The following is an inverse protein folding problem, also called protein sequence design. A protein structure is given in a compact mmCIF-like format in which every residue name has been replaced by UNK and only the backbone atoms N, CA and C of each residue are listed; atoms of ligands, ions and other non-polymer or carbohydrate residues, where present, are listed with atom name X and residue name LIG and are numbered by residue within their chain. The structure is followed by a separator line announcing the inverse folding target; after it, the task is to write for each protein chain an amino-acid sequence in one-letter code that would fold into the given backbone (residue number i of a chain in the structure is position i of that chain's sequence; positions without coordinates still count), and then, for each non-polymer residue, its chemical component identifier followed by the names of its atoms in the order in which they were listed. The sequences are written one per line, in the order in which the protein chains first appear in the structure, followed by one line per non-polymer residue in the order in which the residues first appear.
data_IF_373972347881
#
_entry.id   IF_373972347881
#
_cell.length_a   1.000
_cell.length_b   1.000
_cell.length_c   1.000
_cell.angle_alpha   90.00
_cell.angle_beta   90.00
_cell.angle_gamma   90.00
#
_symmetry.space_group_name_H-M   'P 1'
#
loop_
_entity.id
_entity.type
_entity.pdbx_description
1 polymer ?
#
# COMPACT_ATOMS: atom_id res chain seq x y z
N UNK A 1 0.83 26.06 -52.57
CA UNK A 1 0.89 25.97 -51.30
C UNK A 1 -0.53 24.59 -50.80
N UNK A 2 0.57 23.59 -50.38
CA UNK A 2 -0.31 22.33 -50.00
C UNK A 2 0.15 22.09 -48.62
N UNK A 3 -1.71 21.88 -48.87
CA UNK A 3 -2.27 21.58 -47.84
C UNK A 3 -1.63 19.91 -47.11
N UNK A 4 -1.08 19.98 -46.25
CA UNK A 4 -0.87 19.27 -45.05
C UNK A 4 -1.47 19.13 -44.39
N UNK A 5 -2.71 17.72 -44.77
CA UNK A 5 -4.14 17.31 -43.72
C UNK A 5 -3.01 16.20 -42.80
N UNK A 6 -2.86 16.89 -41.58
CA UNK A 6 -2.31 15.67 -40.62
C UNK A 6 -3.46 14.40 -40.40
N UNK A 7 -3.04 13.27 -41.16
CA UNK A 7 -3.65 12.03 -40.78
C UNK A 7 -3.71 11.77 -39.55
N UNK A 8 -4.57 11.90 -38.70
CA UNK A 8 -4.60 11.62 -37.45
C UNK A 8 -4.62 10.23 -37.34
N UNK A 9 -3.60 9.63 -37.19
CA UNK A 9 -3.08 7.94 -36.59
C UNK A 9 -4.11 7.91 -35.84
N UNK A 10 -5.43 6.26 -35.76
CA UNK A 10 -5.75 5.57 -34.96
C UNK A 10 -4.65 5.14 -33.77
N UNK A 11 -5.27 5.72 -32.32
CA UNK A 11 -4.50 4.66 -31.33
C UNK A 11 -4.28 3.50 -31.48
N UNK A 12 -2.78 2.95 -31.20
CA UNK A 12 -2.02 1.81 -31.42
C UNK A 12 -3.11 1.45 -29.95
N UNK A 13 -3.86 0.13 -30.68
CA UNK A 13 -4.61 -0.51 -29.56
C UNK A 13 -3.92 -1.40 -28.37
N UNK A 14 -3.90 -0.89 -27.24
CA UNK A 14 -3.49 -2.02 -26.49
C UNK A 14 -3.60 -3.34 -26.66
N UNK A 15 -2.60 -4.36 -26.51
CA UNK A 15 -3.20 -5.84 -26.62
C UNK A 15 -2.31 -6.39 -25.66
N UNK A 16 -2.97 -7.32 -24.98
CA UNK A 16 -2.88 -8.12 -23.40
C UNK A 16 -1.78 -9.01 -23.38
N UNK A 17 -1.21 -8.77 -22.29
CA UNK A 17 0.34 -8.98 -22.02
C UNK A 17 0.62 -10.22 -21.75
N UNK A 18 -0.46 -11.75 -22.43
CA UNK A 18 -0.12 -12.58 -22.61
C UNK A 18 -1.03 -13.10 -23.38
N UNK A 19 -0.75 -14.58 -23.69
CA UNK A 19 -1.92 -15.40 -24.35
C UNK A 19 -2.31 -16.47 -24.05
N UNK A 20 -1.36 -17.07 -23.13
CA UNK A 20 -1.62 -18.42 -22.69
C UNK A 20 -3.01 -18.77 -21.64
N UNK A 21 -3.53 -19.76 -21.31
CA UNK A 21 -4.57 -20.18 -20.62
C UNK A 21 -4.41 -20.22 -19.37
N UNK A 22 -4.16 -19.73 -18.21
CA UNK A 22 -3.21 -20.06 -17.34
C UNK A 22 -4.61 -20.60 -16.37
N UNK A 23 -5.36 -20.17 -16.59
CA UNK A 23 -6.89 -21.35 -15.81
C UNK A 23 -7.48 -22.44 -15.95
N UNK A 24 -6.24 -22.79 -16.93
CA UNK A 24 -6.46 -24.35 -17.22
C UNK A 24 -7.95 -24.28 -18.10
N UNK A 25 -8.10 -25.52 -19.40
CA UNK A 25 -9.51 -25.99 -19.27
C UNK A 25 -9.71 -27.62 -18.44
N UNK A 26 -10.49 -26.78 -17.17
CA UNK A 26 -10.74 -28.35 -16.17
C UNK A 26 -11.18 -28.94 -17.17
N UNK A 27 -10.49 -30.26 -16.96
CA UNK A 27 -10.65 -31.64 -17.37
C UNK A 27 -12.13 -31.83 -16.82
N UNK A 28 -13.17 -32.30 -17.91
CA UNK A 28 -14.33 -32.93 -17.49
C UNK A 28 -15.09 -32.53 -15.87
N UNK A 29 -15.72 -31.36 -16.01
CA UNK A 29 -16.96 -31.18 -15.37
C UNK A 29 -17.69 -29.51 -15.21
N UNK A 30 -18.72 -29.36 -16.31
CA UNK A 30 -19.60 -28.56 -16.26
C UNK A 30 -19.59 -27.03 -15.45
N UNK A 31 -18.75 -26.86 -14.57
CA UNK A 31 -18.85 -26.00 -13.55
C UNK A 31 -17.62 -24.58 -14.32
N UNK A 32 -17.71 -24.16 -14.61
CA UNK A 32 -16.39 -22.69 -15.19
C UNK A 32 -16.86 -21.67 -14.00
N UNK A 33 -15.96 -21.84 -13.06
CA UNK A 33 -15.88 -20.93 -12.00
C UNK A 33 -16.28 -19.77 -12.35
N UNK A 34 -16.34 -18.85 -11.66
CA UNK A 34 -16.88 -17.38 -12.35
C UNK A 34 -15.52 -16.44 -12.50
N UNK A 35 -15.33 -15.40 -12.98
CA UNK A 35 -13.93 -14.38 -13.39
C UNK A 35 -14.13 -13.19 -12.79
N UNK A 36 -15.67 -12.86 -12.24
CA UNK A 36 -16.02 -11.79 -11.82
C UNK A 36 -16.35 -11.98 -10.41
N UNK A 37 -16.81 -11.24 -8.93
CA UNK A 37 -17.59 -11.47 -8.19
C UNK A 37 -19.33 -11.01 -8.37
N UNK A 38 -20.41 -11.54 -7.83
CA UNK A 38 -21.57 -11.01 -7.98
C UNK A 38 -21.56 -9.52 -7.56
N UNK A 39 -20.88 -8.86 -6.75
CA UNK A 39 -21.23 -7.87 -5.91
C UNK A 39 -19.82 -6.99 -5.89
N UNK A 40 -20.13 -5.63 -5.47
CA UNK A 40 -18.82 -4.86 -5.57
C UNK A 40 -19.14 -3.37 -4.30
N UNK A 41 -18.32 -3.17 -3.41
CA UNK A 41 -18.99 -1.92 -2.42
C UNK A 41 -18.56 -0.76 -3.38
N UNK A 42 -18.52 0.07 -3.76
CA UNK A 42 -18.75 1.78 -4.22
C UNK A 42 -17.36 2.49 -2.94
N UNK A 43 -17.07 3.62 -3.26
CA UNK A 43 -16.45 4.77 -2.27
C UNK A 43 -17.58 4.89 -1.37
N UNK A 44 -18.88 5.00 -1.53
CA UNK A 44 -19.89 5.90 -0.42
C UNK A 44 -20.42 4.64 0.00
N UNK A 45 -20.20 3.20 0.44
CA UNK A 45 -19.97 2.10 0.86
C UNK A 45 -21.27 1.32 0.42
N UNK A 46 -21.74 1.62 -0.81
CA UNK A 46 -23.16 0.80 -1.21
C UNK A 46 -22.67 -0.11 -1.65
N UNK A 47 -23.32 -0.94 -1.67
CA UNK A 47 -23.42 -2.28 -2.62
C UNK A 47 -24.33 -2.32 -3.79
N UNK A 48 -23.32 -3.09 -4.91
CA UNK A 48 -23.75 -2.86 -6.36
C UNK A 48 -23.17 -3.97 -6.88
N UNK A 49 -24.32 -4.33 -8.03
CA UNK A 49 -23.96 -5.54 -8.89
C UNK A 49 -23.12 -5.59 -9.86
N UNK A 50 -21.78 -6.15 -10.24
CA UNK A 50 -20.86 -5.96 -11.26
C UNK A 50 -21.45 -6.27 -12.39
N UNK A 51 -22.65 -7.07 -12.93
CA UNK A 51 -23.13 -7.29 -13.86
C UNK A 51 -24.07 -5.41 -14.56
N UNK A 52 -23.96 -5.07 -13.60
CA UNK A 52 -24.67 -4.01 -14.03
C UNK A 52 -23.76 -3.09 -14.91
N UNK A 53 -22.49 -2.69 -14.05
CA UNK A 53 -21.10 -2.01 -14.82
C UNK A 53 -19.91 -2.52 -13.98
N UNK A 54 -19.36 -3.51 -15.19
CA UNK A 54 -17.91 -4.11 -15.02
C UNK A 54 -17.21 -2.76 -14.90
N UNK A 55 -16.99 -1.53 -15.74
CA UNK A 55 -16.17 -0.95 -15.86
C UNK A 55 -15.82 0.18 -14.08
N UNK A 56 -17.33 0.79 -13.77
CA UNK A 56 -17.41 0.84 -12.22
C UNK A 56 -16.77 0.06 -11.24
N UNK A 57 -16.89 -1.16 -11.73
CA UNK A 57 -15.87 -2.24 -10.03
C UNK A 57 -14.61 -2.68 -10.98
N UNK A 58 -14.17 -2.57 -11.90
CA UNK A 58 -13.04 -2.48 -12.42
C UNK A 58 -11.91 -1.26 -11.66
N UNK A 59 -12.87 0.06 -11.51
CA UNK A 59 -12.01 1.00 -11.78
C UNK A 59 -12.28 1.55 -9.59
N UNK A 60 -13.12 0.36 -9.11
CA UNK A 60 -13.19 0.35 -7.39
C UNK A 60 -12.02 -0.85 -7.06
N UNK A 61 -12.00 -1.50 -8.17
CA UNK A 61 -10.77 -2.94 -8.04
C UNK A 61 -9.29 -2.56 -7.62
N UNK A 62 -9.31 -1.85 -8.94
CA UNK A 62 -7.85 -1.46 -9.22
C UNK A 62 -7.77 -0.05 -9.12
N UNK A 63 -8.39 0.56 -7.83
CA UNK A 63 -8.44 1.74 -7.23
C UNK A 63 -6.63 1.89 -6.41
N UNK A 64 -5.75 2.82 -7.09
CA UNK A 64 -4.63 3.36 -6.47
C UNK A 64 -4.29 4.94 -6.30
N UNK A 65 -5.64 5.54 -6.43
CA UNK A 65 -5.63 6.77 -6.38
C UNK A 65 -4.89 7.89 -5.10
N UNK A 66 -5.08 6.63 -3.93
CA UNK A 66 -4.78 7.01 -2.62
C UNK A 66 -2.98 7.45 -2.35
N UNK A 67 -2.40 6.39 -3.19
CA UNK A 67 -0.93 6.48 -3.35
C UNK A 67 -0.35 7.24 -4.23
N UNK A 68 -1.32 7.38 -5.43
CA UNK A 68 -0.50 8.50 -6.44
C UNK A 68 -0.79 10.23 -6.00
N UNK A 69 -1.55 10.29 -5.13
CA UNK A 69 -1.65 11.22 -4.89
C UNK A 69 -0.17 11.98 -3.45
N UNK A 70 0.01 10.72 -2.89
CA UNK A 70 1.56 10.82 -2.10
C UNK A 70 2.32 10.07 -2.93
N UNK A 71 2.78 10.22 -4.22
CA UNK A 71 3.97 9.55 -5.27
C UNK A 71 4.89 10.11 -4.58
N UNK A 72 5.28 11.63 -4.58
CA UNK A 72 6.63 12.65 -4.27
C UNK A 72 6.55 11.96 -3.45
N UNK A 73 6.02 11.45 -2.09
CA UNK A 73 6.67 10.67 -0.58
C UNK A 73 7.02 9.47 -0.65
N UNK A 74 6.49 8.64 -1.35
CA UNK A 74 6.82 7.10 -1.24
C UNK A 74 8.33 7.04 -1.13
N UNK A 75 9.26 7.58 -1.50
CA UNK A 75 10.53 7.28 -1.43
C UNK A 75 10.74 7.06 0.15
N UNK A 76 9.80 7.74 1.05
CA UNK A 76 9.98 7.94 2.32
C UNK A 76 9.45 6.54 2.76
N UNK A 77 8.62 5.95 2.30
CA UNK A 77 8.16 4.63 2.31
C UNK A 77 8.56 3.55 2.55
N UNK A 78 8.61 3.28 1.05
CA UNK A 78 9.85 2.18 0.20
C UNK A 78 10.80 2.66 -0.74
N UNK A 79 11.82 1.53 -0.96
CA UNK A 79 12.77 1.67 -1.81
C UNK A 79 11.98 1.52 -3.04
N UNK A 80 12.21 2.19 -4.49
CA UNK A 80 11.67 2.29 -5.96
C UNK A 80 12.56 0.92 -6.62
N UNK A 81 11.98 -0.25 -5.93
CA UNK A 81 12.72 -1.37 -6.45
C UNK A 81 11.25 -2.67 -6.60
N UNK A 82 11.60 -3.81 -7.33
CA UNK A 82 10.55 -4.24 -6.88
C UNK A 82 10.26 -5.63 -5.84
N UNK A 83 9.05 -5.79 -5.56
CA UNK A 83 8.89 -6.56 -4.03
C UNK A 83 9.89 -7.95 -4.06
N UNK A 84 10.19 -8.47 -2.91
CA UNK A 84 10.41 -9.47 -2.48
C UNK A 84 9.80 -10.34 -2.59
N UNK A 85 10.79 -11.54 -2.77
CA UNK A 85 9.86 -12.82 -3.24
C UNK A 85 9.00 -13.54 -1.72
N UNK A 86 7.82 -14.70 -1.90
CA UNK A 86 7.51 -15.21 -0.77
C UNK A 86 7.84 -15.59 0.04
N UNK A 87 9.15 -16.13 -0.37
CA UNK A 87 9.77 -16.96 0.68
C UNK A 87 10.68 -16.26 1.80
N UNK A 88 10.85 -15.13 1.01
CA UNK A 88 11.77 -13.89 1.61
C UNK A 88 10.84 -13.07 2.72
N UNK A 89 9.93 -13.12 2.69
CA UNK A 89 8.87 -12.70 3.49
C UNK A 89 8.56 -13.96 4.54
N UNK A 90 8.18 -14.64 4.57
CA UNK A 90 8.17 -15.90 5.57
C UNK A 90 9.58 -15.75 6.48
N UNK A 91 10.59 -16.06 5.51
CA UNK A 91 11.55 -15.64 6.06
C UNK A 91 12.20 -14.67 7.29
N UNK A 92 11.76 -13.42 6.74
CA UNK A 92 11.46 -12.21 7.63
C UNK A 92 10.33 -12.44 9.06
N UNK A 93 10.03 -13.65 9.18
CA UNK A 93 8.55 -13.95 10.09
C UNK A 93 7.64 -12.72 9.75
N UNK A 94 6.85 -12.24 8.08
CA UNK A 94 6.42 -11.89 8.30
C UNK A 94 5.22 -12.61 7.48
N UNK A 95 3.94 -12.45 8.57
CA UNK A 95 2.37 -13.16 8.06
C UNK A 95 2.17 -12.64 6.48
N UNK A 96 1.51 -13.70 5.71
CA UNK A 96 1.02 -13.05 4.17
C UNK A 96 -0.24 -13.44 4.80
N UNK A 97 -0.85 -11.38 4.92
CA UNK A 97 -2.10 -11.43 4.81
C UNK A 97 -3.40 -10.88 3.86
N UNK A 98 -4.26 -11.39 3.36
CA UNK A 98 -5.01 -11.17 1.83
C UNK A 98 -5.79 -9.79 2.04
N UNK A 99 -5.28 -9.12 1.38
CA UNK A 99 -6.20 -8.04 0.96
C UNK A 99 -6.64 -7.49 0.30
N UNK A 100 -7.83 -7.80 -0.25
CA UNK A 100 -9.08 -7.61 -1.39
C UNK A 100 -8.41 -5.87 -2.11
N UNK A 101 -8.00 -4.86 -0.93
CA UNK A 101 -8.01 -3.87 -1.35
C UNK A 101 -6.32 -3.31 -2.06
N UNK A 102 -6.32 -2.80 -3.78
CA UNK A 102 -5.37 -2.81 -4.08
C UNK A 102 -4.55 -1.80 -3.47
N UNK A 103 -5.20 -0.78 -3.19
CA UNK A 103 -4.15 0.12 -2.38
C UNK A 103 -3.19 -0.14 -0.99
N UNK A 104 -3.94 -1.82 -0.76
CA UNK A 104 -3.02 -2.12 0.54
C UNK A 104 -2.07 -2.96 -0.05
N UNK A 105 -1.95 -3.48 -1.15
CA UNK A 105 -1.26 -4.67 -1.46
C UNK A 105 0.09 -3.98 -1.70
N UNK A 106 1.27 -5.09 -1.24
CA UNK A 106 2.51 -4.84 -0.78
C UNK A 106 3.08 -3.54 0.58
N UNK A 107 1.95 -3.41 0.90
CA UNK A 107 1.96 -2.54 1.92
C UNK A 107 2.62 -3.51 3.52
N UNK A 108 3.02 -2.95 4.21
CA UNK A 108 3.58 -4.00 5.41
C UNK A 108 4.07 -3.67 6.34
N UNK A 109 3.70 -3.84 7.69
CA UNK A 109 4.08 -3.96 8.63
C UNK A 109 5.29 -5.27 9.02
N UNK A 110 5.98 -4.54 10.52
CA UNK A 110 7.27 -5.80 11.06
C UNK A 110 6.87 -7.49 11.12
N UNK A 111 5.51 -7.56 11.68
CA UNK A 111 5.00 -8.78 11.90
C UNK A 111 4.41 -9.60 10.18
N UNK A 112 3.71 -8.36 9.64
CA UNK A 112 2.72 -8.73 8.29
C UNK A 112 3.06 -7.90 7.00
N UNK A 113 2.60 -8.61 5.70
CA UNK A 113 2.37 -8.08 4.39
C UNK A 113 0.81 -8.40 4.00
N UNK A 114 0.68 -7.16 3.68
CA UNK A 114 -0.70 -7.04 3.24
C UNK A 114 -0.84 -7.68 1.07
N UNK A 115 -1.52 -8.90 0.67
CA UNK A 115 -0.86 -8.96 -0.42
C UNK A 115 -2.72 -9.08 -1.19
N UNK A 116 -3.07 -8.13 -1.94
CA UNK A 116 -4.28 -8.74 -3.05
C UNK A 116 -3.94 -9.63 -3.36
N UNK A 117 -4.81 -10.83 -3.55
CA UNK A 117 -4.98 -12.23 -4.72
C UNK A 117 -4.95 -11.81 -6.15
N UNK A 118 -4.66 -12.65 -6.54
CA UNK A 118 -4.43 -12.52 -8.40
C UNK A 118 -6.28 -12.52 -8.37
N UNK A 119 -6.93 -11.35 -8.73
CA UNK A 119 -8.26 -11.94 -9.11
C UNK A 119 -8.05 -12.93 -10.83
N UNK A 120 -8.93 -13.56 -11.08
CA UNK A 120 -9.14 -14.28 -12.10
C UNK A 120 -9.46 -13.46 -12.96
N UNK A 121 -10.23 -12.73 -13.35
CA UNK A 121 -10.19 -11.92 -14.56
C UNK A 121 -8.99 -10.88 -15.02
N UNK A 122 -7.81 -10.89 -14.26
CA UNK A 122 -6.56 -10.77 -14.45
C UNK A 122 -5.91 -11.70 -15.27
N UNK A 123 -6.12 -13.06 -15.29
CA UNK A 123 -5.37 -14.35 -15.60
C UNK A 123 -5.84 -14.68 -17.11
N UNK A 124 -7.32 -14.00 -17.47
CA UNK A 124 -7.78 -14.08 -18.88
C UNK A 124 -7.76 -13.11 -19.89
N UNK A 125 -6.59 -13.57 -21.09
CA UNK A 125 -6.14 -12.58 -21.75
C UNK A 125 -7.72 -12.18 -22.81
N UNK A 126 -8.89 -13.03 -23.14
CA UNK A 126 -10.19 -12.46 -23.63
C UNK A 126 -10.87 -11.61 -22.68
N UNK A 127 -10.43 -11.34 -21.65
CA UNK A 127 -11.32 -10.50 -20.53
C UNK A 127 -10.02 -9.33 -20.63
N UNK A 128 -8.98 -9.46 -20.29
CA UNK A 128 -7.85 -8.22 -20.84
C UNK A 128 -8.47 -7.50 -22.07
N UNK A 129 -8.34 -8.16 -23.46
CA UNK A 129 -9.24 -7.85 -24.45
C UNK A 129 -10.37 -6.69 -24.45
N UNK A 130 -11.36 -7.19 -24.19
CA UNK A 130 -12.79 -6.82 -23.83
C UNK A 130 -13.10 -5.94 -22.90
N UNK A 131 -12.10 -5.54 -21.68
CA UNK A 131 -12.47 -4.84 -20.68
C UNK A 131 -11.30 -4.03 -20.17
N UNK A 132 -10.31 -4.22 -20.33
CA UNK A 132 -9.37 -3.69 -19.91
C UNK A 132 -7.83 -3.02 -20.83
N UNK A 133 -7.84 -3.45 -22.19
CA UNK A 133 -7.22 -3.03 -23.01
C UNK A 133 -7.65 -1.80 -23.47
N UNK A 134 -9.42 -1.03 -23.78
CA UNK A 134 -9.65 -0.03 -24.47
C UNK A 134 -9.26 1.23 -22.99
N UNK A 135 -8.86 0.89 -21.93
CA UNK A 135 -8.56 1.56 -20.90
C UNK A 135 -6.83 2.11 -20.68
N UNK A 136 -6.69 2.79 -21.07
CA UNK A 136 -5.25 2.62 -20.84
C UNK A 136 -4.70 2.79 -19.11
N UNK A 137 -5.24 3.65 -18.23
CA UNK A 137 -4.98 3.63 -17.34
C UNK A 137 -5.72 2.84 -16.00
N UNK A 138 -6.51 1.53 -16.69
CA UNK A 138 -6.66 0.64 -16.38
C UNK A 138 -5.55 -0.31 -16.36
N UNK A 139 -5.14 -0.71 -17.70
CA UNK A 139 -4.20 -1.29 -18.65
C UNK A 139 -2.84 -1.06 -17.80
N UNK A 140 -2.36 -0.01 -17.50
CA UNK A 140 -1.36 0.10 -16.53
C UNK A 140 -1.06 -0.45 -14.93
N UNK A 141 -2.17 0.11 -14.28
CA UNK A 141 -2.60 -0.53 -12.93
C UNK A 141 -2.58 -2.11 -12.98
N UNK A 142 -3.31 -2.69 -13.76
CA UNK A 142 -3.84 -3.94 -13.65
C UNK A 142 -2.01 -4.74 -14.49
N UNK A 143 -1.53 -3.94 -15.26
CA UNK A 143 -0.12 -4.49 -15.56
C UNK A 143 0.88 -4.75 -14.65
N UNK A 144 0.99 -3.66 -14.31
CA UNK A 144 1.70 -3.26 -12.13
C UNK A 144 1.23 -4.51 -11.63
N UNK A 145 -0.03 -4.88 -11.40
CA UNK A 145 -0.37 -6.30 -10.74
C UNK A 145 0.13 -7.14 -11.16
N UNK A 146 0.36 -7.77 -12.85
CA UNK A 146 0.58 -9.14 -12.80
C UNK A 146 2.25 -8.77 -12.38
N UNK A 147 2.91 -7.58 -13.10
CA UNK A 147 4.28 -7.42 -12.79
C UNK A 147 4.73 -7.47 -10.95
N UNK A 148 3.83 -7.32 -10.17
CA UNK A 148 4.53 -7.31 -8.77
C UNK A 148 4.19 -8.77 -8.38
N UNK A 149 3.62 -9.99 -9.14
CA UNK A 149 3.43 -10.89 -8.46
C UNK A 149 4.20 -12.05 -9.59
N UNK A 150 4.71 -11.63 -10.51
CA UNK A 150 6.11 -11.76 -11.32
C UNK A 150 7.22 -11.88 -10.53
N UNK A 151 7.45 -10.86 -10.00
CA UNK A 151 8.86 -10.65 -8.81
C UNK A 151 8.29 -11.23 -7.49
N UNK A 152 7.32 -11.84 -7.05
CA UNK A 152 6.89 -12.45 -6.14
C UNK A 152 6.89 -13.73 -5.57
N UNK A 153 6.70 -14.58 -7.15
CA UNK A 153 6.83 -15.85 -7.23
C UNK A 153 8.05 -16.49 -8.65
N UNK A 154 9.23 -16.44 -7.86
CA UNK A 154 10.68 -16.44 -8.84
C UNK A 154 10.74 -18.13 -8.20
N UNK A 155 10.20 -18.69 -7.94
CA UNK A 155 10.63 -20.73 -7.29
C UNK A 155 9.62 -20.96 -6.93
N UNK A 156 9.58 -22.68 -7.20
CA UNK A 156 8.30 -23.13 -6.80
C UNK A 156 7.58 -23.36 -5.57
N UNK A 157 8.62 -22.95 -4.81
CA UNK A 157 8.05 -22.59 -3.14
C UNK A 157 7.75 -21.48 -3.04
N UNK A 158 7.76 -20.48 -3.74
CA UNK A 158 6.71 -19.44 -3.83
C UNK A 158 5.46 -19.59 -4.37
N UNK A 159 5.53 -20.41 -5.20
CA UNK A 159 4.40 -20.88 -6.15
C UNK A 159 3.48 -21.38 -4.93
N UNK A 160 4.17 -22.35 -4.25
CA UNK A 160 3.11 -23.33 -3.12
C UNK A 160 2.48 -22.59 -1.91
N UNK A 161 3.64 -21.47 -1.47
CA UNK A 161 3.66 -20.10 -0.66
C UNK A 161 1.84 -19.26 -1.46
N UNK A 162 2.08 -19.32 -2.36
CA UNK A 162 1.15 -18.40 -3.09
C UNK A 162 -0.16 -19.64 -3.07
N UNK A 163 -0.07 -20.35 -3.11
CA UNK A 163 -1.06 -21.38 -3.66
C UNK A 163 -1.90 -21.31 -2.08
N UNK A 164 -1.28 -22.05 -1.39
CA UNK A 164 -1.23 -22.11 0.64
C UNK A 164 -1.81 -21.04 0.93
N UNK A 165 -1.49 -19.78 0.36
CA UNK A 165 -2.21 -18.24 1.34
C UNK A 165 -3.23 -17.94 0.04
N UNK A 166 -4.05 -18.87 -0.96
CA UNK A 166 -5.15 -18.45 -1.38
C UNK A 166 -4.54 -17.49 -2.47
N UNK A 167 -3.29 -16.63 -2.40
CA UNK A 167 -3.26 -15.53 -3.46
C UNK A 167 -3.31 -15.90 -4.70
N UNK A 168 -3.23 -16.93 -5.21
CA UNK A 168 -3.35 -17.77 -6.46
C UNK A 168 -4.34 -18.56 -6.44
N UNK A 169 -5.20 -18.79 -7.69
CA UNK A 169 -6.30 -19.49 -8.25
C UNK A 169 -5.42 -21.14 -7.96
N UNK A 170 -6.24 -21.75 -7.20
CA UNK A 170 -5.21 -23.74 -7.29
C UNK A 170 -5.78 -24.19 -8.39
N UNK A 171 -6.35 -23.55 -9.76
CA UNK A 171 -6.22 -24.21 -11.14
C UNK A 171 -5.13 -23.42 -11.69
N UNK A 172 -4.06 -22.65 -11.43
CA UNK A 172 -2.78 -22.21 -11.92
C UNK A 172 -1.98 -23.31 -11.74
N UNK A 173 -1.67 -23.95 -12.47
CA UNK A 173 -0.27 -25.23 -12.08
C UNK A 173 0.96 -24.28 -12.59
N UNK A 174 2.19 -25.23 -11.47
CA UNK A 174 3.35 -24.42 -11.96
C UNK A 174 4.23 -24.36 -13.07
N UNK A 175 3.90 -25.54 -13.91
CA UNK A 175 4.30 -24.85 -15.72
C UNK A 175 3.60 -23.90 -16.24
N UNK A 176 1.75 -23.70 -16.13
CA UNK A 176 1.40 -22.91 -16.28
C UNK A 176 1.56 -21.77 -15.89
N UNK A 177 2.26 -21.02 -14.85
CA UNK A 177 2.76 -20.04 -14.16
C UNK A 177 3.39 -19.44 -15.02
N UNK A 178 4.88 -20.91 -14.69
CA UNK A 178 6.20 -20.05 -16.19
C UNK A 178 6.03 -19.74 -17.36
N UNK A 179 5.20 -20.32 -18.30
CA UNK A 179 4.60 -19.48 -19.68
C UNK A 179 3.72 -18.71 -18.93
N UNK A 180 3.01 -18.15 -18.24
CA UNK A 180 2.50 -16.96 -18.21
C UNK A 180 3.46 -16.13 -17.37
N UNK A 181 4.18 -16.13 -16.43
CA UNK A 181 5.70 -14.82 -15.97
C UNK A 181 5.87 -14.99 -17.13
N UNK A 182 6.28 -15.96 -18.11
CA UNK A 182 7.51 -15.34 -19.26
C UNK A 182 7.03 -14.14 -20.21
N UNK A 183 5.50 -14.64 -20.12
CA UNK A 183 4.68 -13.87 -21.32
C UNK A 183 4.83 -12.47 -21.30
N UNK A 184 4.68 -12.43 -19.98
CA UNK A 184 4.31 -11.00 -18.70
C UNK A 184 5.48 -10.32 -18.96
N UNK A 185 6.73 -10.92 -18.73
CA UNK A 185 7.97 -10.57 -18.48
C UNK A 185 8.51 -9.89 -20.14
N UNK A 186 8.08 -10.82 -21.21
CA UNK A 186 8.59 -10.54 -22.43
C UNK A 186 7.53 -8.85 -22.55
N UNK A 187 6.51 -9.01 -22.79
CA UNK A 187 5.80 -7.86 -22.93
C UNK A 187 6.14 -6.96 -22.24
N UNK A 188 6.82 -6.99 -20.75
CA UNK A 188 7.33 -5.44 -20.49
C UNK A 188 8.37 -5.16 -21.16
N UNK A 189 9.58 -6.05 -21.27
CA UNK A 189 10.54 -5.86 -22.83
C UNK A 189 10.66 -5.24 -23.83
N UNK A 190 9.50 -5.55 -24.08
CA UNK A 190 8.78 -4.93 -25.80
C UNK A 190 8.13 -3.58 -26.05
N UNK A 191 7.49 -3.55 -24.09
CA UNK A 191 7.12 -1.80 -23.12
C UNK A 191 8.04 -1.06 -23.48
N UNK A 192 9.10 -1.69 -22.75
CA UNK A 192 10.23 -1.11 -22.99
C UNK A 192 11.31 -0.75 -24.10
N UNK A 193 11.25 -1.53 -25.36
CA UNK A 193 11.85 -1.35 -26.69
C UNK A 193 11.27 -0.19 -27.67
N UNK A 194 9.73 -0.14 -26.96
CA UNK A 194 8.80 1.10 -27.72
C UNK A 194 9.12 2.59 -26.64
N UNK A 195 9.95 2.37 -25.67
CA UNK A 195 10.64 3.60 -24.84
C UNK A 195 11.57 3.90 -25.43
N UNK A 196 12.40 3.86 -26.69
CA UNK A 196 14.02 4.50 -27.69
C UNK A 196 13.36 4.05 -29.01
N UNK A 197 12.74 5.71 -29.02
CA UNK A 197 13.48 6.03 -31.16
C UNK A 197 13.97 7.30 -30.29
N UNK A 198 14.96 7.51 -29.83
CA UNK A 198 15.72 8.99 -29.47
C UNK A 198 16.79 8.73 -28.38
N UNK A 199 17.98 9.75 -29.07
CA UNK A 199 17.86 10.29 -30.17
C UNK A 199 16.48 11.59 -29.96
N UNK A 200 16.01 12.26 -28.69
CA UNK A 200 15.14 13.15 -28.59
C UNK A 200 14.47 13.36 -27.15
N UNK A 201 15.36 13.34 -25.99
CA UNK A 201 15.12 15.34 -25.66
C UNK A 201 13.81 15.11 -25.41
N UNK A 202 12.97 15.62 -24.78
CA UNK A 202 11.94 17.05 -24.28
C UNK A 202 10.92 17.13 -25.51
N UNK A 203 9.74 16.52 -25.29
CA UNK A 203 8.16 17.09 -25.03
C UNK A 203 7.41 15.55 -24.41
N UNK A 204 6.15 16.22 -23.59
CA UNK A 204 4.90 15.91 -23.83
C UNK A 204 4.07 15.36 -24.32
N UNK A 205 3.38 14.47 -24.06
CA UNK A 205 2.38 13.75 -25.13
C UNK A 205 2.54 12.46 -25.39
N UNK A 206 1.99 11.13 -24.40
CA UNK A 206 1.25 10.00 -24.34
C UNK A 206 1.78 9.03 -25.25
N UNK A 207 1.27 7.46 -25.57
CA UNK A 207 0.98 6.86 -24.15
C UNK A 207 2.32 5.73 -24.86
N UNK A 208 3.53 5.70 -23.92
CA UNK A 208 4.18 4.82 -23.51
C UNK A 208 3.13 3.26 -22.60
N UNK A 209 3.29 2.27 -22.50
CA UNK A 209 2.99 1.40 -21.77
C UNK A 209 3.27 1.65 -20.68
N UNK A 210 2.25 2.56 -20.08
CA UNK A 210 3.16 3.14 -18.61
C UNK A 210 2.48 2.57 -17.55
N UNK A 211 3.86 1.71 -16.89
CA UNK A 211 2.78 0.89 -15.94
C UNK A 211 2.67 2.46 -14.73
N UNK A 212 1.35 2.03 -13.74
CA UNK A 212 1.17 2.90 -12.78
C UNK A 212 2.50 3.31 -12.06
N UNK A 213 2.13 4.51 -11.45
CA UNK A 213 2.99 5.32 -10.75
C UNK A 213 3.51 4.35 -9.39
N UNK A 214 2.76 3.70 -8.83
CA UNK A 214 2.28 3.40 -7.79
C UNK A 214 3.36 2.08 -7.93
N UNK A 215 3.19 1.34 -8.76
CA UNK A 215 4.25 0.19 -8.78
C UNK A 215 5.61 0.19 -8.97
N UNK A 216 6.29 1.49 -9.45
CA UNK A 216 7.83 2.00 -9.07
C UNK A 216 8.03 1.37 -7.82
N UNK A 217 7.20 1.30 -6.60
CA UNK A 217 7.69 1.27 -5.08
C UNK A 217 7.07 -0.31 -4.99
N UNK A 218 7.97 -1.44 -5.28
CA UNK A 218 7.29 -2.73 -4.53
C UNK A 218 6.94 -2.63 -3.04
N UNK A 219 7.34 -2.66 -1.90
CA UNK A 219 6.95 -2.70 -0.15
C UNK A 219 7.13 -1.16 -0.22
N UNK A 220 5.89 -0.95 0.66
CA UNK A 220 5.50 0.15 1.24
C UNK A 220 5.30 0.00 2.62
N UNK A 221 5.87 0.76 3.82
CA UNK A 221 6.16 0.36 5.31
C UNK A 221 4.91 1.20 5.63
N UNK A 222 4.09 0.61 6.31
CA UNK A 222 2.48 1.29 6.85
C UNK A 222 2.82 2.18 8.06
N UNK A 223 3.90 2.34 8.87
CA UNK A 223 4.55 3.46 9.50
C UNK A 223 5.19 4.58 9.17
N UNK A 224 5.37 4.58 7.85
CA UNK A 224 6.04 5.68 6.95
C UNK A 224 4.96 5.99 6.55
N UNK A 225 4.19 5.65 5.79
CA UNK A 225 2.78 5.58 5.03
C UNK A 225 1.85 6.87 6.07
N UNK A 226 1.47 6.18 7.13
CA UNK A 226 0.66 6.88 8.21
C UNK A 226 1.55 8.07 8.62
N UNK A 227 2.66 7.85 8.48
CA UNK A 227 3.74 9.32 9.20
C UNK A 227 3.39 10.41 7.80
N UNK A 228 3.50 10.12 6.69
CA UNK A 228 2.68 10.92 5.16
C UNK A 228 1.99 11.74 5.60
N UNK A 229 0.77 10.56 5.50
CA UNK A 229 -0.87 11.19 6.06
C UNK A 229 -1.17 11.71 7.12
N UNK A 230 -0.30 11.93 8.38
CA UNK A 230 -0.70 12.41 9.80
C UNK A 230 0.38 13.87 8.77
N UNK A 231 1.69 13.77 8.41
CA UNK A 231 2.66 15.18 8.70
C UNK A 231 2.00 16.39 7.84
N UNK A 232 2.12 15.37 6.63
CA UNK A 232 1.71 15.95 5.36
C UNK A 232 0.25 16.52 4.51
N UNK A 233 -0.76 15.57 5.18
CA UNK A 233 -1.73 15.50 4.43
C UNK A 233 -2.43 16.14 5.56
N UNK A 234 -2.04 16.35 6.94
CA UNK A 234 -2.89 16.37 7.94
C UNK A 234 -4.20 15.73 7.95
N UNK A 235 -4.11 14.27 7.77
CA UNK A 235 -5.04 13.43 8.18
C UNK A 235 -4.71 12.50 9.62
N UNK A 236 -5.20 12.87 10.66
CA UNK A 236 -4.86 12.08 11.75
C UNK A 236 -4.71 10.67 11.82
N UNK A 237 -5.77 10.13 11.22
CA UNK A 237 -5.75 8.55 11.20
C UNK A 237 -4.74 7.76 10.50
N UNK A 238 -4.10 8.47 9.79
CA UNK A 238 -2.71 8.15 8.92
C UNK A 238 -3.55 6.92 7.68
N UNK A 239 -2.68 6.41 6.84
CA UNK A 239 -3.47 5.45 5.78
C UNK A 239 -3.90 4.35 5.89
N UNK A 240 -3.22 3.43 7.05
CA UNK A 240 -4.01 2.45 7.71
C UNK A 240 -3.22 2.24 8.83
N UNK A 241 -4.39 1.78 9.89
CA UNK A 241 -4.14 1.52 11.37
C UNK A 241 -4.59 -0.08 11.63
N UNK A 242 -3.37 -0.78 11.53
CA UNK A 242 -3.56 -2.00 11.90
C UNK A 242 -3.91 -2.20 13.39
N UNK A 243 -3.67 -1.42 14.40
CA UNK A 243 -3.91 -1.31 15.62
C UNK A 243 -5.71 -0.94 15.36
N UNK A 244 -7.01 -2.24 15.69
CA UNK A 244 -8.10 -1.36 15.84
C UNK A 244 -8.94 -0.88 16.69
N UNK A 245 -7.55 -0.87 18.14
CA UNK A 245 -7.58 -0.95 19.42
C UNK A 245 -6.19 0.27 19.88
N UNK A 246 -7.06 1.36 20.45
CA UNK A 246 -6.51 2.65 21.01
C UNK A 246 -5.06 1.65 22.06
N UNK A 247 -5.62 0.82 22.89
CA UNK A 247 -4.33 0.04 23.82
C UNK A 247 -3.47 -0.25 22.83
N UNK A 248 -3.43 -0.67 21.98
CA UNK A 248 -2.59 -1.72 21.09
C UNK A 248 -1.19 -0.41 20.41
N UNK A 249 -1.76 0.82 20.30
CA UNK A 249 -0.73 2.12 20.09
C UNK A 249 -0.10 2.17 21.17
N UNK A 250 -0.80 2.76 22.49
CA UNK A 250 0.12 3.08 23.66
C UNK A 250 1.20 2.04 23.86
N UNK A 251 0.78 0.88 23.93
CA UNK A 251 1.54 0.13 24.59
C UNK A 251 3.05 0.00 23.55
N UNK A 252 2.69 0.21 22.36
CA UNK A 252 3.99 0.05 21.54
C UNK A 252 4.71 1.32 21.52
N UNK A 253 4.30 2.26 21.88
CA UNK A 253 4.97 3.33 22.29
C UNK A 253 5.40 4.06 23.41
N UNK A 254 5.06 3.17 25.01
CA UNK A 254 4.99 3.21 26.45
C UNK A 254 6.34 2.72 26.20
N UNK A 255 6.83 1.61 25.68
CA UNK A 255 8.17 0.93 25.91
C UNK A 255 9.76 1.86 25.45
N UNK A 256 9.45 2.68 24.73
CA UNK A 256 10.27 3.90 24.48
C UNK A 256 10.24 4.90 25.53
N UNK A 257 8.72 5.38 26.16
CA UNK A 257 9.05 6.25 26.96
C UNK A 257 9.51 5.82 28.74
N UNK A 258 9.20 4.89 28.97
CA UNK A 258 9.67 3.75 29.98
C UNK A 258 11.47 3.80 29.75
N UNK A 259 12.16 3.39 28.41
CA UNK A 259 13.42 3.40 28.47
C UNK A 259 13.93 4.91 28.83
N UNK A 260 13.17 6.12 28.39
CA UNK A 260 13.46 7.82 28.39
C UNK A 260 13.57 7.55 30.19
N UNK A 261 12.33 7.55 30.31
CA UNK A 261 12.74 7.89 31.91
C UNK A 261 13.39 7.37 32.69
N UNK A 262 13.55 5.98 32.57
CA UNK A 262 14.63 5.02 33.81
C UNK A 262 15.70 5.61 33.14
N UNK A 263 16.47 5.77 31.95
CA UNK A 263 17.16 7.18 31.56
C UNK A 263 17.70 8.02 32.43
N UNK A 264 16.66 9.06 31.94
CA UNK A 264 16.55 10.43 32.96
C UNK A 264 16.99 10.19 34.60
N UNK A 265 16.31 8.83 35.09
CA UNK A 265 15.87 8.72 36.58
C UNK A 265 17.01 8.61 37.04
N UNK A 266 18.19 7.73 36.61
CA UNK A 266 19.23 7.43 36.34
C UNK A 266 20.71 8.36 36.35
N UNK A 267 20.02 9.48 35.56
CA UNK A 267 21.24 10.48 35.72
C UNK A 267 20.77 11.78 36.76
N UNK A 268 19.42 11.65 37.39
CA UNK A 268 19.11 12.63 38.20
C UNK A 268 19.94 11.89 39.20
N UNK A 269 19.80 10.64 39.83
CA UNK A 269 20.26 10.47 40.82
C UNK A 269 21.71 10.04 41.22
N UNK A 270 22.24 10.52 40.20
CA UNK A 270 24.04 10.30 39.80
C UNK A 270 24.26 11.68 39.99
N UNK A 271 23.35 12.66 39.44
CA UNK A 271 23.57 14.79 39.98
C UNK A 271 23.08 14.60 41.20
N UNK A 272 22.29 13.49 42.15
CA UNK A 272 22.03 14.17 43.21
C UNK A 272 22.77 13.62 44.08
N UNK A 273 23.56 12.83 43.95
CA UNK A 273 24.77 12.47 44.56
C UNK A 273 25.97 13.17 44.17
N UNK A 274 26.17 13.87 42.87
CA UNK A 274 27.44 14.65 42.36
C UNK A 274 27.28 16.30 43.10
N UNK A 275 26.20 16.41 43.59
CA UNK A 275 25.58 18.33 44.14
C UNK A 275 26.06 17.56 45.88
N UNK A 276 25.68 16.59 46.23
CA UNK A 276 26.16 16.65 47.41
C UNK A 276 27.57 16.10 47.93
N UNK A 277 28.45 16.22 46.70
CA UNK A 277 29.96 16.69 47.00
C UNK A 277 30.04 17.84 47.32
N UNK A 278 31.33 18.11 47.48
CA UNK A 278 31.91 19.36 48.18
C UNK A 278 32.49 19.79 46.38
N UNK A 279 33.27 18.82 45.77
CA UNK A 279 33.82 18.79 44.25
C UNK A 279 33.04 19.54 43.46
N UNK A 280 31.47 18.99 43.34
CA UNK A 280 30.87 19.57 42.34
C UNK A 280 29.77 20.01 42.94
N UNK A 281 29.45 20.55 44.32
CA UNK A 281 28.08 21.36 44.62
C UNK A 281 28.51 22.49 44.56
N UNK A 282 30.03 22.91 44.81
CA UNK A 282 30.37 24.60 44.76
C UNK A 282 30.68 24.47 43.52
N UNK A 283 30.65 23.99 42.15
CA UNK A 283 30.81 24.75 41.00
C UNK A 283 29.24 24.84 40.64
N UNK A 284 29.38 26.26 40.09
CA UNK A 284 28.37 27.01 39.67
C UNK A 284 27.59 26.55 38.28
N UNK A 285 28.12 25.97 37.34
CA UNK A 285 27.84 25.22 36.35
C UNK A 285 27.29 24.01 35.96
N UNK A 286 28.07 23.08 37.29
CA UNK A 286 27.69 22.40 37.46
C UNK A 286 26.14 21.94 38.37
N UNK A 287 25.66 23.16 38.90
CA UNK A 287 24.78 23.40 39.58
C UNK A 287 23.52 23.77 38.89
N UNK A 288 24.20 24.84 37.66
CA UNK A 288 23.25 25.07 36.93
C UNK A 288 22.51 23.73 35.84
N UNK A 289 23.80 23.36 35.54
CA UNK A 289 23.32 22.11 34.53
C UNK A 289 22.34 21.20 35.21
N UNK A 290 22.44 20.62 36.08
CA UNK A 290 21.71 20.12 37.20
C UNK A 290 20.31 20.82 37.73
N UNK A 291 20.06 22.14 37.86
CA UNK A 291 18.52 22.63 37.61
C UNK A 291 17.90 22.30 36.60
N UNK A 292 18.45 22.67 35.40
CA UNK A 292 18.19 22.93 33.75
C UNK A 292 17.47 21.43 34.13
N UNK A 293 18.41 20.37 34.05
CA UNK A 293 18.42 18.68 33.95
C UNK A 293 17.39 18.26 34.70
N UNK A 294 17.14 18.70 35.80
CA UNK A 294 15.93 18.55 36.88
C UNK A 294 14.29 19.22 36.10
N UNK A 295 14.50 20.02 35.81
CA UNK A 295 13.43 21.15 35.40
C UNK A 295 12.64 20.17 33.79
N UNK A 296 13.77 20.25 32.76
CA UNK A 296 13.67 19.03 31.58
C UNK A 296 12.80 17.98 31.82
N UNK A 297 13.30 17.09 33.10
CA UNK A 297 12.68 15.72 33.62
C UNK A 297 11.07 15.52 34.34
N UNK A 298 11.14 17.25 34.37
CA UNK A 298 9.59 17.03 34.33
C UNK A 298 8.63 17.24 33.72
N UNK A 299 8.78 18.71 33.11
CA UNK A 299 8.25 18.81 31.64
C UNK A 299 8.58 17.82 30.78
N UNK A 300 9.60 17.33 30.37
CA UNK A 300 9.14 16.57 29.11
C UNK A 300 8.51 14.66 28.85
N UNK A 301 8.06 14.58 30.33
CA UNK A 301 7.06 13.60 30.61
C UNK A 301 5.96 14.11 30.34
N UNK A 302 5.63 15.35 30.93
CA UNK A 302 3.78 16.03 30.91
C UNK A 302 3.89 16.31 29.53
N UNK A 303 5.02 16.59 28.80
CA UNK A 303 5.02 17.63 27.53
C UNK A 303 4.04 16.37 26.72
N UNK A 304 4.57 15.03 26.88
CA UNK A 304 4.42 14.18 25.64
C UNK A 304 3.14 13.39 26.25
N UNK A 305 2.80 13.28 27.63
CA UNK A 305 1.30 12.71 27.65
C UNK A 305 0.26 13.53 27.06
N UNK A 306 0.63 15.11 27.52
CA UNK A 306 0.02 16.27 27.24
C UNK A 306 -0.69 16.15 25.35
N UNK A 307 0.31 15.82 24.45
CA UNK A 307 0.65 15.85 23.41
C UNK A 307 -0.21 14.05 23.10
N UNK A 308 0.06 13.13 23.55
CA UNK A 308 -0.45 11.83 23.36
C UNK A 308 -2.08 12.10 23.95
N UNK A 309 -2.46 12.52 24.44
CA UNK A 309 -3.78 12.89 25.01
C UNK A 309 -4.46 14.09 23.98
N UNK A 310 -3.76 14.82 23.98
CA UNK A 310 -4.31 15.80 22.55
C UNK A 310 -4.40 14.92 21.22
N UNK A 311 -3.42 14.27 20.66
CA UNK A 311 -3.65 13.33 19.70
C UNK A 311 -4.81 12.08 19.76
N UNK A 312 -4.82 11.66 20.79
CA UNK A 312 -5.96 10.90 20.86
C UNK A 312 -7.57 11.95 21.16
N UNK A 313 -7.08 12.88 21.76
CA UNK A 313 -8.94 13.87 21.92
C UNK A 313 -9.06 13.77 20.36
N UNK A 314 -8.07 14.41 19.02
CA UNK A 314 -8.45 14.86 17.64
C UNK A 314 -8.72 13.73 16.91
N UNK A 315 -8.35 12.72 17.56
CA UNK A 315 -8.72 11.57 16.57
C UNK A 315 -10.26 11.03 17.30
N UNK A 316 -10.37 11.24 18.37
CA UNK A 316 -11.60 10.82 18.90
C UNK A 316 -12.79 11.57 18.51
N UNK A 317 -12.46 13.11 18.50
CA UNK A 317 -13.39 13.96 17.76
C UNK A 317 -13.77 13.67 16.14
N UNK A 318 -12.70 13.89 15.60
CA UNK A 318 -12.17 13.27 14.11
C UNK A 318 -13.21 12.21 13.48
N UNK A 319 -13.24 10.67 14.32
CA UNK A 319 -14.44 9.75 14.36
C UNK A 319 -15.61 9.72 15.02
N UNK A 320 -15.81 10.16 16.03
CA UNK A 320 -16.98 10.92 16.20
C UNK A 320 -17.89 11.77 15.34
N UNK A 321 -17.24 12.94 14.62
CA UNK A 321 -18.17 14.00 13.72
C UNK A 321 -18.00 13.01 12.47
N UNK A 322 -17.23 12.26 12.55
CA UNK A 322 -17.66 11.21 10.78
C UNK A 322 -18.50 10.27 11.02
N UNK A 323 -18.37 9.81 12.15
CA UNK A 323 -19.85 8.81 12.77
C UNK A 323 -21.38 9.65 12.70
N UNK A 324 -21.38 10.88 13.20
CA UNK A 324 -22.39 11.67 13.58
C UNK A 324 -23.08 12.10 11.84
N UNK A 325 -21.79 12.24 11.34
CA UNK A 325 -22.10 12.90 9.82
C UNK A 325 -22.69 12.28 8.98
N UNK A 326 -21.91 10.44 8.93
CA UNK A 326 -22.70 8.91 8.04
C UNK A 326 -24.10 8.53 9.00
N UNK A 327 -24.30 8.86 10.34
CA UNK A 327 -25.32 8.60 10.77
C UNK A 327 -26.69 9.93 10.20
N UNK A 328 -26.18 10.94 10.55
CA UNK A 328 -27.45 11.96 9.77
C UNK A 328 -27.88 11.73 8.01
N UNK A 329 -26.64 11.68 7.66
CA UNK A 329 -26.65 11.05 6.12
C UNK A 329 -27.42 10.08 5.78
N UNK A 330 -27.44 8.89 6.80
CA UNK A 330 -28.54 7.74 6.49
C UNK A 330 -29.31 8.04 6.65
N UNK A 331 -29.86 8.20 8.08
CA UNK A 331 -31.61 9.17 8.25
C UNK A 331 -32.17 10.10 7.25
N UNK A 332 -31.06 10.84 6.89
CA UNK A 332 -32.15 11.36 5.61
C UNK A 332 -32.55 10.29 4.05
N UNK A 333 -31.53 9.66 3.88
CA UNK A 333 -31.56 8.82 2.85
C UNK A 333 -32.83 7.73 3.18
N UNK A 334 -33.16 7.12 4.64
CA UNK A 334 -34.14 6.16 4.67
C UNK A 334 -33.28 5.04 4.31
N UNK A 335 -32.47 4.45 4.28
CA UNK A 335 -31.54 3.08 3.63
C UNK A 335 -31.36 2.23 5.11
N UNK A 336 -32.45 1.59 5.25
CA UNK A 336 -31.54 0.16 5.93
C UNK A 336 -30.81 -1.00 5.12
N UNK A 337 -29.96 -0.93 5.56
CA UNK A 337 -28.83 -1.66 5.48
C UNK A 337 -27.65 -1.46 3.99
#
# INVERSE_FOLDING_TARGET
MSDYTVKEQPPVALVPPFCSNVLGRGADNGSTTPLLPATYRTKRHMVRLVSDDVRAFLDSDLDVDRLNDIHKWLWMAGLPSAPRPLHYQAMKKRDIVVAEKLDLHLVWSPARIFVKPVPRYLLSSEFWRAHICPYPQLYATAFGVLMTYVALIEREVDYNLAVNNGLLPKEVTWPAWLVFAEEVMLASERSKAYLDPSLTSHSSFEPSVSINRRFFYGELRVGRLNLIYRVVLWQPRGYFSGCTTYGAFVRDNVNSFIALFAYATIVLSAMQVGLATPWLGDDYAFGMASYVFSVFAIIAPLSVLAALFGVLGILFTVNLLRTLRIRAKRRIRGAGV
#
